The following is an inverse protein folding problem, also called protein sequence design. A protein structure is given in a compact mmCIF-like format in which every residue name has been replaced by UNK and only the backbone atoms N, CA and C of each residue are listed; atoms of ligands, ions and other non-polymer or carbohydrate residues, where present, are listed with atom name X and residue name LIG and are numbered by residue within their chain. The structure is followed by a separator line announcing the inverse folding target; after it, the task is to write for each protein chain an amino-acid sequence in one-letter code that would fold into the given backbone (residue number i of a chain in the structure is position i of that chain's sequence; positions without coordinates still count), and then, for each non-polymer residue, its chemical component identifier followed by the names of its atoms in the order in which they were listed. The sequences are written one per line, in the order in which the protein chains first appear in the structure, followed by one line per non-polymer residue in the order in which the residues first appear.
data_IF_354050044115
#
_entry.id   IF_354050044115
#
_cell.length_a   1.000
_cell.length_b   1.000
_cell.length_c   1.000
_cell.angle_alpha   90.00
_cell.angle_beta   90.00
_cell.angle_gamma   90.00
#
_symmetry.space_group_name_H-M   'P 1'
#
loop_
_entity.id
_entity.type
_entity.pdbx_description
1 polymer ?
#
# COMPACT_ATOMS: atom_id res chain seq x y z
N UNK A 1 8.57 -14.17 17.74
CA UNK A 1 8.86 -13.25 18.95
C UNK A 1 7.96 -11.64 18.21
N UNK A 2 6.65 -11.94 18.58
CA UNK A 2 5.96 -10.80 18.17
C UNK A 2 6.19 -9.97 19.25
N UNK A 3 6.68 -8.98 19.35
CA UNK A 3 6.97 -7.66 20.01
C UNK A 3 5.60 -6.94 20.33
N UNK A 4 5.16 -6.91 21.72
CA UNK A 4 3.91 -6.32 21.56
C UNK A 4 4.34 -4.29 21.48
N UNK A 5 3.61 -4.13 21.46
CA UNK A 5 3.51 -2.42 20.73
C UNK A 5 2.32 -1.64 21.88
N UNK A 6 2.85 -0.88 22.51
CA UNK A 6 2.50 -0.20 23.68
C UNK A 6 2.63 0.98 22.80
N UNK A 7 2.00 1.53 21.90
CA UNK A 7 1.71 3.29 21.97
C UNK A 7 2.56 3.74 20.46
N UNK A 8 2.58 3.30 19.37
CA UNK A 8 3.65 4.66 18.44
C UNK A 8 3.09 3.77 16.94
N UNK A 9 2.04 3.99 16.34
CA UNK A 9 1.31 3.79 15.00
C UNK A 9 2.86 4.59 14.23
N UNK A 10 3.19 3.96 13.07
CA UNK A 10 3.55 4.74 11.90
C UNK A 10 3.28 5.06 11.17
N UNK A 11 1.95 5.90 10.25
CA UNK A 11 1.81 5.19 9.07
C UNK A 11 2.58 6.48 7.92
N UNK A 12 3.29 5.13 7.33
CA UNK A 12 4.10 5.82 6.04
C UNK A 12 3.12 6.24 5.17
N UNK A 13 2.00 7.83 5.41
CA UNK A 13 1.36 7.87 4.72
C UNK A 13 2.19 8.64 3.42
N UNK A 14 0.78 8.45 2.22
CA UNK A 14 1.09 8.77 1.02
C UNK A 14 2.40 9.13 0.19
N UNK A 15 2.29 8.88 -1.16
CA UNK A 15 3.32 8.87 -2.46
C UNK A 15 3.98 9.95 -2.36
N UNK A 16 3.35 11.08 -2.41
CA UNK A 16 3.85 12.92 -2.19
C UNK A 16 4.78 12.88 -1.32
N UNK A 17 4.46 12.51 0.20
CA UNK A 17 5.41 12.89 1.22
C UNK A 17 6.55 12.00 1.23
N UNK A 18 6.59 10.68 1.06
CA UNK A 18 7.67 10.06 0.68
C UNK A 18 8.31 10.75 -1.12
N UNK A 19 8.23 10.83 -1.94
CA UNK A 19 8.53 11.54 -3.19
C UNK A 19 9.47 13.10 -2.68
N UNK A 20 8.70 13.63 -1.80
CA UNK A 20 9.83 15.21 -1.46
C UNK A 20 10.68 14.81 -0.47
N UNK A 21 10.72 13.44 0.08
CA UNK A 21 11.62 13.40 0.94
C UNK A 21 12.68 11.78 0.03
N UNK A 22 12.69 10.73 0.96
CA UNK A 22 13.82 9.63 1.11
C UNK A 22 13.59 9.38 -0.80
N UNK A 23 12.59 9.77 -1.50
CA UNK A 23 12.36 9.34 -3.02
C UNK A 23 12.53 10.40 -3.86
N UNK A 24 12.78 11.71 -3.80
CA UNK A 24 13.12 12.78 -4.11
C UNK A 24 13.71 12.67 -5.40
N UNK A 25 15.07 11.65 -5.69
CA UNK A 25 15.35 11.67 -6.98
C UNK A 25 14.77 10.25 -8.38
N UNK A 26 13.54 9.69 -7.54
CA UNK A 26 12.69 9.18 -8.40
C UNK A 26 11.68 9.66 -9.10
N UNK A 27 11.42 9.31 -10.37
CA UNK A 27 10.60 9.80 -11.78
C UNK A 27 9.23 8.40 -11.88
N UNK A 28 8.92 8.07 -13.03
CA UNK A 28 7.92 7.13 -12.63
C UNK A 28 8.10 6.10 -14.06
N UNK A 29 9.32 5.95 -14.03
CA UNK A 29 9.51 4.70 -15.09
C UNK A 29 9.58 3.07 -14.38
N UNK A 30 9.72 2.11 -14.88
CA UNK A 30 9.39 0.97 -14.33
C UNK A 30 10.25 1.00 -12.89
N UNK A 31 11.81 1.17 -13.39
CA UNK A 31 13.04 1.08 -12.46
C UNK A 31 12.87 1.81 -11.11
N UNK A 32 12.60 3.10 -11.16
CA UNK A 32 12.04 4.27 -10.85
C UNK A 32 10.91 3.76 -9.69
N UNK A 33 10.02 3.29 -10.01
CA UNK A 33 8.74 2.44 -9.20
C UNK A 33 9.22 0.98 -8.53
N UNK A 34 10.26 0.48 -8.92
CA UNK A 34 10.65 -0.56 -8.04
C UNK A 34 11.73 -0.44 -7.12
N UNK A 35 12.62 0.77 -7.02
CA UNK A 35 13.29 1.50 -6.84
C UNK A 35 12.41 2.11 -5.13
N UNK A 36 11.30 2.50 -5.42
CA UNK A 36 10.45 3.17 -4.62
C UNK A 36 9.94 2.81 -3.79
N UNK A 37 9.50 1.38 -4.30
CA UNK A 37 8.66 0.49 -3.37
C UNK A 37 9.74 -0.20 -2.66
N UNK A 38 11.02 -0.84 -3.09
CA UNK A 38 12.37 -1.38 -2.34
C UNK A 38 12.97 -0.67 -1.29
N UNK A 39 12.94 0.95 -1.21
CA UNK A 39 13.18 1.55 -0.03
C UNK A 39 12.19 1.71 1.04
N UNK A 40 10.52 1.66 0.68
CA UNK A 40 9.78 1.75 1.32
C UNK A 40 9.66 0.52 2.12
N UNK A 41 10.04 -0.87 1.45
CA UNK A 41 9.69 -2.33 2.77
C UNK A 41 11.09 -2.23 3.13
N UNK A 42 12.45 -1.70 2.87
CA UNK A 42 13.32 -1.40 3.85
C UNK A 42 13.39 -0.63 5.23
N UNK A 43 12.96 0.50 4.60
CA UNK A 43 11.84 1.70 6.23
C UNK A 43 10.80 0.74 6.72
N UNK A 44 9.63 0.15 6.07
CA UNK A 44 9.01 -0.52 6.69
C UNK A 44 9.59 -1.61 7.59
N UNK A 45 10.36 -1.88 7.32
CA UNK A 45 11.35 -3.44 7.89
C UNK A 45 11.94 -2.68 9.18
N UNK A 46 13.06 -1.96 9.03
CA UNK A 46 13.82 -0.75 10.30
C UNK A 46 12.41 -0.71 11.66
N UNK A 47 11.17 -0.38 10.98
CA UNK A 47 10.10 0.10 12.29
C UNK A 47 9.50 -1.60 12.37
N UNK A 48 9.04 -2.20 11.84
CA UNK A 48 9.11 -3.83 12.19
C UNK A 48 10.06 -4.18 13.12
N UNK A 49 11.33 -4.59 13.01
CA UNK A 49 12.13 -4.84 13.84
C UNK A 49 12.74 -3.79 14.97
N UNK A 50 12.03 -2.57 15.23
CA UNK A 50 11.45 -2.35 16.40
C UNK A 50 10.36 -2.41 17.21
N UNK A 51 9.44 -3.45 16.62
CA UNK A 51 7.92 -3.70 16.79
C UNK A 51 7.28 -2.44 16.82
N UNK A 52 7.14 -1.59 15.74
CA UNK A 52 6.13 -0.61 15.22
C UNK A 52 5.30 -1.29 14.14
N UNK A 53 3.98 -1.06 14.56
CA UNK A 53 2.69 -1.54 13.51
C UNK A 53 3.06 -0.22 12.27
N UNK A 54 3.63 -0.76 11.55
CA UNK A 54 3.35 0.07 9.71
C UNK A 54 2.74 -0.25 8.95
N UNK A 55 1.94 1.14 8.74
CA UNK A 55 0.80 0.86 7.82
C UNK A 55 1.54 1.68 6.05
N UNK A 56 1.70 1.30 5.08
CA UNK A 56 2.01 1.49 4.10
C UNK A 56 1.20 1.97 2.93
N UNK A 57 0.37 2.50 2.57
CA UNK A 57 -0.43 3.05 1.73
C UNK A 57 0.25 3.58 -0.02
N UNK A 58 0.41 2.52 -0.59
CA UNK A 58 1.29 2.50 -1.97
C UNK A 58 0.34 1.89 -2.65
N UNK A 59 0.85 2.44 -4.39
CA UNK A 59 0.39 1.94 -5.69
C UNK A 59 1.33 0.83 -5.63
N UNK A 60 1.51 -0.32 -6.13
CA UNK A 60 2.68 -1.51 -6.34
C UNK A 60 1.66 -2.47 -7.46
N UNK A 61 2.07 -1.72 -8.62
CA UNK A 61 1.02 -2.31 -9.72
C UNK A 61 1.29 -3.58 -10.38
N UNK A 62 2.11 -4.52 -9.48
CA UNK A 62 2.67 -6.20 -10.26
C UNK A 62 2.42 -6.81 -9.05
N UNK A 63 2.75 -7.97 -9.39
CA UNK A 63 2.75 -8.90 -7.78
C UNK A 63 4.34 -9.22 -7.65
N UNK A 64 5.28 -9.06 -8.43
CA UNK A 64 6.61 -9.20 -7.88
C UNK A 64 7.16 -7.83 -7.49
N UNK A 65 6.35 -6.79 -7.00
CA UNK A 65 6.36 -5.89 -6.50
C UNK A 65 6.11 -6.21 -5.17
N UNK A 66 5.47 -6.35 -5.00
CA UNK A 66 4.58 -6.69 -3.75
C UNK A 66 5.04 -8.20 -3.04
N UNK A 67 5.97 -9.05 -3.78
CA UNK A 67 6.71 -10.10 -3.23
C UNK A 67 7.86 -9.82 -2.57
N UNK A 68 8.21 -8.54 -3.62
CA UNK A 68 9.74 -8.05 -2.82
C UNK A 68 9.51 -7.34 -1.83
N UNK A 69 8.70 -6.93 -1.77
CA UNK A 69 8.26 -6.11 -0.36
C UNK A 69 8.12 -6.87 0.38
N UNK A 70 7.24 -8.23 0.16
CA UNK A 70 7.26 -9.30 1.25
C UNK A 70 8.24 -9.84 1.83
N UNK A 71 9.03 -10.07 0.91
CA UNK A 71 10.65 -10.70 1.01
C UNK A 71 11.65 -9.98 1.91
N UNK A 72 11.33 -8.48 1.60
CA UNK A 72 12.39 -7.67 2.61
C UNK A 72 11.93 -7.72 3.52
N UNK A 73 10.89 -7.52 4.04
CA UNK A 73 10.20 -7.43 5.29
C UNK A 73 9.89 -8.58 6.11
N UNK A 74 9.92 -9.39 5.32
CA UNK A 74 9.49 -10.72 5.88
C UNK A 74 8.08 -11.23 6.23
N UNK A 75 7.70 -12.70 5.31
CA UNK A 75 6.21 -13.11 4.99
C UNK A 75 5.79 -13.21 6.15
N UNK A 76 6.43 -13.33 7.33
CA UNK A 76 5.23 -13.39 9.23
C UNK A 76 4.65 -12.17 9.36
N UNK A 77 5.50 -11.01 8.96
CA UNK A 77 5.55 -9.63 9.42
C UNK A 77 4.79 -8.94 8.63
N UNK A 78 4.38 -9.50 7.18
CA UNK A 78 4.09 -8.64 5.71
C UNK A 78 2.27 -8.69 6.00
N UNK A 79 1.56 -7.56 5.90
CA UNK A 79 0.22 -8.40 5.59
C UNK A 79 -0.39 -7.61 3.92
N UNK A 80 -0.60 -8.18 3.43
CA UNK A 80 -1.07 -7.84 1.37
C UNK A 80 -2.52 -7.27 2.09
N UNK A 81 -2.92 -5.80 2.29
CA UNK A 81 -4.32 -5.74 2.07
C UNK A 81 -4.74 -5.08 0.41
N UNK A 82 -5.46 -5.52 -0.45
CA UNK A 82 -6.19 -4.73 -1.56
C UNK A 82 -7.00 -3.87 -1.32
N UNK A 83 -6.74 -3.06 -1.74
CA UNK A 83 -8.24 -1.82 -2.25
C UNK A 83 -9.05 -2.12 -3.30
N UNK A 84 -9.93 -3.55 -3.26
CA UNK A 84 -10.40 -3.55 -5.14
C UNK A 84 -11.69 -2.78 -5.06
N UNK A 85 -11.69 -1.79 -4.95
CA UNK A 85 -12.79 -0.97 -5.44
C UNK A 85 -12.48 -0.70 -6.96
N UNK A 86 -13.30 -1.35 -7.91
CA UNK A 86 -13.75 -1.15 -9.24
C UNK A 86 -13.17 0.76 -10.03
N UNK A 87 -12.34 -0.09 -10.85
CA UNK A 87 -11.76 1.37 -11.75
C UNK A 87 -12.87 2.55 -12.30
N UNK A 88 -14.22 1.97 -12.95
CA UNK A 88 -15.14 2.80 -12.68
C UNK A 88 -15.53 3.68 -11.75
N UNK A 89 -15.78 3.10 -10.77
CA UNK A 89 -16.26 4.12 -8.99
C UNK A 89 -14.55 4.59 -8.95
N UNK A 90 -13.74 4.37 -8.65
CA UNK A 90 -12.54 5.17 -8.74
C UNK A 90 -12.42 6.26 -9.46
N UNK A 91 -12.78 6.51 -10.95
CA UNK A 91 -12.94 7.73 -11.68
C UNK A 91 -14.08 8.04 -11.55
N UNK A 92 -15.26 7.73 -10.96
CA UNK A 92 -16.56 8.70 -10.36
C UNK A 92 -16.25 9.72 -9.65
N UNK A 93 -15.25 8.76 -8.57
CA UNK A 93 -15.06 9.99 -7.39
C UNK A 93 -13.68 10.51 -7.88
N UNK A 94 -13.18 10.48 -8.45
CA UNK A 94 -11.90 11.53 -8.80
C UNK A 94 -11.37 12.28 -8.15
N UNK A 95 -11.21 12.68 -6.58
CA UNK A 95 -11.24 13.59 -5.79
C UNK A 95 -10.20 14.92 -6.26
N UNK A 96 -9.42 14.18 -7.21
CA UNK A 96 -7.78 15.22 -7.47
C UNK A 96 -7.62 15.23 -9.23
N UNK A 97 -9.01 14.85 -9.76
CA UNK A 97 -8.90 15.32 -10.62
C UNK A 97 -8.12 14.76 -12.08
N UNK A 98 -7.41 13.01 -11.21
CA UNK A 98 -6.02 12.98 -11.84
C UNK A 98 -6.59 11.78 -13.06
N UNK A 99 -7.73 11.13 -12.92
CA UNK A 99 -8.30 9.98 -13.60
C UNK A 99 -9.04 10.97 -15.14
N UNK A 100 -9.63 11.98 -14.63
CA UNK A 100 -9.83 13.00 -16.01
C UNK A 100 -8.35 13.75 -17.04
N UNK A 101 -7.56 13.61 -15.93
CA UNK A 101 -6.30 14.06 -16.96
C UNK A 101 -5.74 13.42 -17.24
N UNK A 102 -5.40 11.91 -16.48
CA UNK A 102 -4.79 10.65 -17.03
C UNK A 102 -5.93 10.16 -18.74
N UNK A 103 -6.96 10.14 -18.47
CA UNK A 103 -7.72 10.03 -19.59
C UNK A 103 -7.49 11.05 -20.69
N UNK A 104 -7.46 12.72 -20.30
CA UNK A 104 -6.98 13.41 -21.52
C UNK A 104 -5.23 12.92 -22.17
N UNK A 105 -4.79 12.06 -21.47
CA UNK A 105 -2.96 11.85 -22.28
C UNK A 105 -2.72 12.56 -21.35
N UNK A 106 -2.83 13.75 -20.56
CA UNK A 106 -2.03 14.92 -19.77
C UNK A 106 -0.78 13.90 -18.70
N UNK A 107 -1.41 12.85 -18.35
CA UNK A 107 -0.68 12.32 -17.13
C UNK A 107 -0.03 10.78 -18.00
N UNK A 108 1.05 10.31 -18.76
CA UNK A 108 1.45 9.01 -18.84
C UNK A 108 1.67 8.56 -17.81
N UNK A 109 1.92 6.88 -17.81
CA UNK A 109 2.30 5.61 -17.20
C UNK A 109 1.31 5.97 -16.01
N UNK A 110 -0.19 6.07 -16.16
CA UNK A 110 -1.05 6.25 -15.28
C UNK A 110 -1.53 4.58 -14.76
N UNK A 111 -1.19 4.63 -13.57
CA UNK A 111 -1.69 3.04 -13.26
C UNK A 111 -3.08 2.47 -13.07
N UNK A 112 -3.34 1.61 -13.77
CA UNK A 112 -4.91 1.42 -14.10
C UNK A 112 -5.90 2.03 -15.48
N UNK A 113 -4.84 3.15 -15.83
CA UNK A 113 -5.63 3.77 -17.41
C UNK A 113 -4.76 3.60 -18.39
N UNK A 114 -3.22 4.20 -18.31
CA UNK A 114 -2.41 3.97 -19.01
C UNK A 114 -1.10 3.09 -18.94
N UNK A 115 -1.26 2.48 -18.04
CA UNK A 115 -0.34 1.85 -17.22
C UNK A 115 -0.49 0.73 -16.62
N UNK A 116 -0.10 -0.72 -16.64
CA UNK A 116 -1.16 -1.99 -16.63
C UNK A 116 -1.13 -2.10 -14.80
N UNK A 117 -2.35 -2.78 -13.88
CA UNK A 117 -1.84 -3.02 -12.97
C UNK A 117 -2.82 -4.50 -12.67
N UNK A 118 -2.00 -5.38 -12.10
CA UNK A 118 -1.99 -6.53 -11.56
C UNK A 118 -2.82 -6.86 -9.86
N UNK A 119 -3.85 -7.31 -10.00
CA UNK A 119 -4.80 -7.56 -9.10
C UNK A 119 -3.91 -8.67 -7.93
N UNK A 120 -3.76 -8.49 -6.80
CA UNK A 120 -3.30 -9.63 -6.15
C UNK A 120 -3.77 -10.85 -6.28
N UNK A 121 -3.25 -12.20 -6.30
CA UNK A 121 -3.75 -13.45 -6.64
C UNK A 121 -4.28 -13.78 -4.90
N UNK A 122 -3.59 -13.70 -4.57
CA UNK A 122 -3.88 -14.15 -2.69
C UNK A 122 -3.93 -12.50 -1.71
N UNK A 123 -3.84 -11.75 -1.26
CA UNK A 123 -4.30 -10.68 -0.38
C UNK A 123 -4.47 -11.54 1.05
N UNK A 124 -4.25 -11.01 1.83
CA UNK A 124 -4.78 -11.37 3.45
C UNK A 124 -6.21 -10.90 3.43
N UNK A 125 -6.50 -9.62 2.85
CA UNK A 125 -7.55 -8.90 3.06
C UNK A 125 -7.88 -8.59 1.64
N UNK A 126 -9.52 -8.28 0.92
CA UNK A 126 -9.46 -7.51 -0.40
C UNK A 126 -11.05 -6.42 0.54
N UNK A 127 -10.66 -5.13 0.16
CA UNK A 127 -11.19 -4.06 0.84
C UNK A 127 -12.07 -3.57 -0.62
N UNK A 128 -13.44 -3.85 -0.95
CA UNK A 128 -14.29 -3.29 -1.55
C UNK A 128 -14.86 -1.88 -1.08
N UNK A 129 -14.66 -0.70 -1.51
CA UNK A 129 -14.94 0.92 -0.80
C UNK A 129 -16.09 1.15 -2.05
N UNK A 130 -16.58 0.23 -2.86
CA UNK A 130 -17.36 0.92 -3.91
C UNK A 130 -19.07 0.39 -2.95
N UNK A 131 -18.96 -0.82 -1.85
CA UNK A 131 -19.56 -1.37 -1.26
C UNK A 131 -19.92 -1.57 0.38
N UNK A 132 -18.25 -1.09 0.80
CA UNK A 132 -18.23 -1.19 2.27
C UNK A 132 -18.12 0.30 2.80
N UNK A 133 -18.47 1.18 4.19
CA UNK A 133 -18.19 2.00 4.35
C UNK A 133 -16.43 2.18 4.48
N UNK A 134 -16.35 3.73 5.25
CA UNK A 134 -15.21 3.81 6.16
C UNK A 134 -14.66 2.49 7.21
N UNK A 135 -16.33 2.63 7.98
CA UNK A 135 -15.92 1.77 9.52
C UNK A 135 -16.20 0.88 9.49
N UNK A 136 -16.88 -0.23 8.47
CA UNK A 136 -16.36 -1.45 8.16
C UNK A 136 -15.08 -2.00 7.23
N UNK A 137 -14.67 -1.21 6.38
CA UNK A 137 -13.24 -1.26 6.19
C UNK A 137 -12.44 -1.67 6.92
N UNK A 138 -12.27 -0.53 8.60
CA UNK A 138 -11.47 -0.20 9.27
C UNK A 138 -12.01 -1.66 10.18
N UNK A 139 -13.26 -2.10 10.39
CA UNK A 139 -13.51 -3.03 10.92
C UNK A 139 -12.56 -4.16 10.68
N UNK A 140 -13.20 -4.81 9.29
CA UNK A 140 -12.36 -5.64 8.60
C UNK A 140 -11.07 -5.57 8.62
N UNK A 141 -10.28 -4.54 9.01
CA UNK A 141 -8.45 -4.39 8.96
C UNK A 141 -8.28 -4.54 10.47
N UNK A 142 -9.28 -3.98 10.94
CA UNK A 142 -8.95 -4.65 12.55
C UNK A 142 -8.96 -6.16 13.01
N UNK A 143 -9.97 -6.65 12.75
CA UNK A 143 -9.92 -7.99 12.51
C UNK A 143 -8.54 -8.92 12.22
N UNK A 144 -8.65 -8.71 10.58
CA UNK A 144 -7.31 -8.70 10.25
C UNK A 144 -5.75 -9.20 11.38
N UNK A 145 -5.25 -7.94 12.15
CA UNK A 145 -4.61 -7.13 12.38
C UNK A 145 -4.19 -7.62 13.86
N UNK A 146 -5.57 -7.47 14.83
CA UNK A 146 -5.50 -7.73 16.24
C UNK A 146 -4.80 -8.73 16.27
N UNK A 147 -5.32 -9.61 15.99
CA UNK A 147 -5.27 -11.26 16.14
C UNK A 147 -3.53 -11.51 16.04
N UNK A 148 -3.02 -10.71 15.46
CA UNK A 148 -1.64 -10.93 15.04
C UNK A 148 -0.61 -10.27 15.75
N UNK A 149 -1.18 -8.86 16.35
CA UNK A 149 -0.41 -8.11 17.69
C UNK A 149 -0.49 -7.99 19.15
N UNK A 150 -1.47 -8.90 19.10
CA UNK A 150 -2.50 -9.18 20.44
C UNK A 150 -1.34 -10.06 21.20
N UNK A 151 -0.72 -9.89 22.42
CA UNK A 151 0.45 -10.24 23.63
C UNK A 151 -0.97 -11.87 23.98
N UNK A 152 -0.63 -12.89 23.39
CA UNK A 152 -0.89 -14.54 24.00
C UNK A 152 0.20 -14.63 25.52
N UNK A 153 -0.48 -13.95 26.70
CA UNK A 153 -0.26 -14.07 28.01
C UNK A 153 -0.24 -15.64 28.64
#
# INVERSE_FOLDING_TARGET
MLRSLVGSEMCIRDRDNIRSGINNNLGFSPEDRVENIRRIAEVGKLFVDTGVITIAAFISPNNELREMASAIIGKADFLEVYVSTPLAECERRDVKGLYAKARKGEIKEFTGVSAPFEAPERPDLSLDTSVLSVEQSVSRLLELIVPKVEIKH
#
